data_IF_820032492640
#
_entry.id   IF_820032492640
#
_cell.length_a   1.000
_cell.length_b   1.000
_cell.length_c   1.000
_cell.angle_alpha   90.00
_cell.angle_beta   90.00
_cell.angle_gamma   90.00
#
_symmetry.space_group_name_H-M   'P 1'
#
loop_
_entity.id
_entity.type
_entity.pdbx_description
1 polymer ?
#
# COMPACT_ATOMS: atom_id res chain seq x y z
N UNK A 1 34.02 -19.57 -15.61
CA UNK A 1 33.63 -19.54 -13.80
C UNK A 1 32.12 -19.44 -14.96
N UNK A 2 31.23 -20.21 -13.89
CA UNK A 2 29.52 -19.97 -14.07
C UNK A 2 29.01 -18.33 -13.40
N UNK A 3 28.06 -17.70 -14.46
CA UNK A 3 27.88 -16.63 -13.90
C UNK A 3 26.89 -16.88 -13.42
N UNK A 4 25.82 -16.06 -12.28
CA UNK A 4 25.24 -16.65 -11.51
C UNK A 4 23.62 -16.91 -11.89
N UNK A 5 23.32 -18.20 -11.64
CA UNK A 5 22.64 -18.77 -12.08
C UNK A 5 21.28 -18.51 -11.31
N UNK A 6 21.35 -18.19 -10.77
CA UNK A 6 19.97 -17.39 -10.01
C UNK A 6 19.97 -15.78 -10.20
N UNK A 7 19.48 -14.79 -10.51
CA UNK A 7 19.10 -13.53 -10.56
C UNK A 7 17.77 -14.09 -9.61
N UNK A 8 17.67 -12.07 -8.68
CA UNK A 8 17.03 -11.54 -7.81
C UNK A 8 15.70 -11.26 -8.79
N UNK A 9 15.74 -10.84 -10.32
CA UNK A 9 15.02 -10.35 -10.86
C UNK A 9 13.48 -10.57 -10.63
N UNK A 10 13.27 -11.88 -10.81
CA UNK A 10 11.73 -12.24 -10.81
C UNK A 10 11.44 -11.58 -9.20
N UNK A 11 11.94 -12.05 -8.01
CA UNK A 11 11.54 -11.87 -6.54
C UNK A 11 11.11 -9.98 -6.78
N UNK A 12 12.79 -9.42 -7.14
CA UNK A 12 12.13 -7.76 -7.62
C UNK A 12 11.03 -7.61 -8.50
N UNK A 13 10.48 -8.09 -9.39
CA UNK A 13 9.73 -7.87 -10.43
C UNK A 13 7.82 -7.95 -9.64
N UNK A 14 8.12 -8.98 -8.60
CA UNK A 14 7.07 -9.48 -7.72
C UNK A 14 6.98 -8.38 -6.77
N UNK A 15 7.90 -7.65 -6.16
CA UNK A 15 8.10 -7.11 -5.22
C UNK A 15 7.26 -5.27 -5.81
N UNK A 16 7.67 -5.09 -6.84
CA UNK A 16 7.46 -4.01 -7.92
C UNK A 16 6.12 -4.00 -8.20
N UNK A 17 5.62 -5.11 -8.50
CA UNK A 17 3.83 -5.31 -8.69
C UNK A 17 3.32 -5.39 -7.94
N UNK A 18 3.60 -5.88 -6.25
CA UNK A 18 2.95 -5.95 -5.41
C UNK A 18 2.67 -4.71 -4.91
N UNK A 19 4.07 -3.99 -4.34
CA UNK A 19 3.94 -2.35 -3.80
C UNK A 19 3.14 -1.38 -5.19
N UNK A 20 2.93 -1.52 -6.48
CA UNK A 20 1.66 -1.14 -6.97
C UNK A 20 0.64 -1.64 -6.64
N UNK A 21 -0.01 -2.88 -6.54
CA UNK A 21 -1.30 -3.23 -6.34
C UNK A 21 -1.53 -2.21 -4.68
N UNK A 22 -0.71 -2.13 -4.11
CA UNK A 22 -0.98 -1.96 -2.52
C UNK A 22 -1.63 0.10 -2.94
N UNK A 23 -0.62 0.48 -3.96
CA UNK A 23 -0.74 2.13 -3.66
C UNK A 23 -1.65 2.68 -4.88
N UNK A 24 -1.63 1.48 -5.85
CA UNK A 24 -2.71 2.22 -6.99
C UNK A 24 -4.06 1.28 -7.14
N UNK A 25 -3.90 0.49 -6.30
CA UNK A 25 -5.44 -0.34 -5.86
C UNK A 25 -6.10 -0.04 -4.20
N UNK A 26 -5.20 -0.72 -3.86
CA UNK A 26 -5.79 -0.61 -2.21
C UNK A 26 -6.18 0.59 -1.67
N UNK A 27 -4.79 1.34 -1.83
CA UNK A 27 -5.29 3.04 -0.90
C UNK A 27 -6.39 3.73 -1.63
N UNK A 28 -6.23 4.05 -3.23
CA UNK A 28 -7.47 4.63 -3.57
C UNK A 28 -8.81 3.88 -3.30
N UNK A 29 -9.19 2.70 -3.16
CA UNK A 29 -10.44 2.01 -3.05
C UNK A 29 -10.42 2.54 -1.72
N UNK A 30 -9.47 2.63 -0.65
CA UNK A 30 -9.79 2.82 1.04
C UNK A 30 -9.94 4.36 0.81
N UNK A 31 -9.41 5.71 0.06
CA UNK A 31 -9.75 6.85 0.68
C UNK A 31 -11.36 6.99 -0.05
N UNK A 32 -11.58 6.35 -1.10
CA UNK A 32 -12.99 6.18 -1.97
C UNK A 32 -14.23 5.40 -1.01
N UNK A 33 -13.84 4.81 -0.33
CA UNK A 33 -14.53 4.19 1.30
C UNK A 33 -14.55 5.50 2.31
N UNK A 34 -13.21 6.10 2.35
CA UNK A 34 -13.62 6.93 3.37
C UNK A 34 -14.64 7.84 2.78
N UNK A 35 -14.53 8.44 1.67
CA UNK A 35 -15.18 9.79 0.86
C UNK A 35 -16.60 9.43 1.40
N UNK A 36 -16.84 8.25 0.89
CA UNK A 36 -18.16 7.89 1.20
C UNK A 36 -18.58 7.89 2.67
N UNK A 37 -18.03 7.33 3.68
CA UNK A 37 -18.24 7.09 5.02
C UNK A 37 -18.79 8.66 5.34
N UNK A 38 -17.43 9.68 4.92
CA UNK A 38 -17.60 10.86 5.43
C UNK A 38 -18.89 12.14 4.84
N UNK A 39 -19.46 11.08 3.47
CA UNK A 39 -20.86 11.88 3.22
C UNK A 39 -22.05 11.45 3.84
N UNK A 40 -21.88 10.43 4.92
CA UNK A 40 -22.52 10.09 5.70
C UNK A 40 -22.67 10.89 6.91
N UNK A 41 -21.73 11.43 7.65
CA UNK A 41 -21.23 12.47 8.64
C UNK A 41 -22.18 13.86 8.78
N UNK A 42 -23.27 13.81 9.79
CA UNK A 42 -24.04 14.20 10.04
C UNK A 42 -25.44 14.22 9.00
N UNK A 43 -25.56 13.24 8.29
CA UNK A 43 -26.89 12.76 7.92
C UNK A 43 -27.99 12.14 8.38
N UNK A 44 -27.27 11.93 9.57
CA UNK A 44 -28.52 11.26 10.69
C UNK A 44 -29.57 12.17 11.13
N UNK A 45 -29.75 13.24 10.75
CA UNK A 45 -31.16 13.90 10.50
C UNK A 45 -32.13 13.27 9.96
N UNK A 46 -31.59 12.11 8.75
CA UNK A 46 -32.59 11.95 7.70
C UNK A 46 -33.40 11.14 8.36
N UNK A 47 -32.93 10.47 9.55
CA UNK A 47 -34.58 9.13 10.31
C UNK A 47 -35.45 10.03 10.96
N UNK A 48 -35.21 11.27 10.78
CA UNK A 48 -36.47 12.22 11.14
C UNK A 48 -37.22 11.64 12.93
N UNK A 49 -38.10 12.11 13.39
CA UNK A 49 -38.42 12.55 14.71
C UNK A 49 -38.56 10.48 15.25
N UNK A 50 -39.31 9.95 14.56
CA UNK A 50 -39.63 8.92 14.77
C UNK A 50 -38.25 7.68 15.41
N UNK A 51 -36.90 7.88 14.75
CA UNK A 51 -35.69 7.54 14.56
C UNK A 51 -34.74 8.21 14.95
N UNK A 52 -35.08 9.25 15.68
CA UNK A 52 -34.56 10.37 16.36
C UNK A 52 -33.25 9.70 17.50
N UNK A 53 -33.14 8.48 17.90
CA UNK A 53 -31.93 7.88 18.56
C UNK A 53 -30.93 7.49 18.09
N UNK A 54 -31.12 7.42 16.49
CA UNK A 54 -30.36 6.45 15.55
C UNK A 54 -29.70 7.72 15.00
N UNK A 55 -29.75 8.98 15.19
CA UNK A 55 -29.04 9.99 14.58
C UNK A 55 -27.67 10.13 15.37
N UNK A 56 -27.94 10.83 16.47
CA UNK A 56 -26.33 10.72 16.96
C UNK A 56 -25.25 9.06 16.94
N UNK A 57 -25.85 7.77 16.93
CA UNK A 57 -25.18 6.00 16.46
C UNK A 57 -24.70 6.12 15.27
N UNK A 58 -25.66 7.00 14.11
CA UNK A 58 -25.16 6.72 12.71
C UNK A 58 -24.24 8.10 12.73
N UNK A 59 -24.09 9.09 12.75
CA UNK A 59 -23.14 10.36 12.60
C UNK A 59 -21.89 9.57 13.36
N UNK A 60 -21.60 8.94 14.68
CA UNK A 60 -20.48 8.28 15.82
C UNK A 60 -20.07 7.45 14.61
N UNK A 61 -20.33 6.22 14.10
CA UNK A 61 -20.25 5.47 13.28
C UNK A 61 -20.02 5.78 11.78
N UNK A 62 -20.14 7.17 11.16
CA UNK A 62 -19.88 7.54 9.74
C UNK A 62 -18.32 8.39 9.77
N UNK A 63 -18.18 8.96 11.35
CA UNK A 63 -16.76 9.09 11.42
C UNK A 63 -16.16 8.22 11.94
N UNK A 64 -16.43 7.47 13.01
CA UNK A 64 -15.55 6.18 12.79
C UNK A 64 -15.45 5.79 11.67
N UNK A 65 -15.98 5.37 10.86
CA UNK A 65 -15.72 4.83 9.59
C UNK A 65 -14.64 5.56 8.69
N UNK A 66 -15.23 6.94 8.63
CA UNK A 66 -13.91 7.54 8.07
C UNK A 66 -13.04 7.74 8.67
N UNK A 67 -12.20 7.77 9.79
CA UNK A 67 -11.24 7.52 10.54
C UNK A 67 -10.43 5.97 10.15
N UNK A 68 -10.97 5.14 10.32
CA UNK A 68 -10.65 3.76 10.23
C UNK A 68 -10.21 3.63 8.60
N UNK A 69 -11.09 4.18 7.56
CA UNK A 69 -10.23 4.00 6.42
C UNK A 69 -9.01 4.91 5.91
N UNK A 70 -9.05 6.18 6.46
CA UNK A 70 -8.24 6.70 6.41
C UNK A 70 -7.19 6.51 6.74
N UNK A 71 -6.66 5.69 8.39
CA UNK A 71 -5.79 5.06 8.38
C UNK A 71 -5.09 4.00 7.75
N UNK A 72 -6.55 3.15 6.94
CA UNK A 72 -6.03 2.02 6.21
C UNK A 72 -5.37 2.03 4.99
N UNK A 73 -5.79 3.91 5.09
CA UNK A 73 -5.09 4.09 3.07
C UNK A 73 -3.76 4.38 3.41
N UNK A 74 -3.66 5.25 4.41
CA UNK A 74 -2.21 5.71 4.93
C UNK A 74 -1.31 4.56 5.10
N UNK A 75 -1.41 3.32 5.84
CA UNK A 75 -1.14 2.67 5.82
C UNK A 75 -0.84 0.98 4.97
N UNK A 76 -1.86 1.51 3.78
CA UNK A 76 -1.79 0.88 2.81
C UNK A 76 -0.96 1.48 1.79
N UNK A 77 -0.25 2.55 1.74
CA UNK A 77 0.66 3.78 0.95
C UNK A 77 2.17 3.19 1.44
N UNK A 78 2.15 3.16 2.81
CA UNK A 78 3.21 2.77 3.48
C UNK A 78 3.50 1.28 2.85
N UNK A 79 3.14 0.68 3.04
CA UNK A 79 3.12 -0.92 2.64
C UNK A 79 3.67 -0.70 1.35
N UNK A 80 2.75 -0.54 -0.06
CA UNK A 80 3.32 -0.01 -1.26
C UNK A 80 4.88 0.77 -1.40
N UNK A 81 5.41 1.82 -0.44
CA UNK A 81 6.32 2.12 -1.03
C UNK A 81 7.92 1.55 0.25
N UNK A 82 7.55 0.71 0.98
CA UNK A 82 8.58 0.15 1.59
C UNK A 82 8.52 -1.56 0.94
N UNK A 83 7.61 -1.97 0.16
CA UNK A 83 8.10 -3.06 -0.89
C UNK A 83 8.79 -2.40 -1.92
N UNK A 84 8.41 -1.25 -2.07
CA UNK A 84 9.02 -0.33 -3.53
C UNK A 84 10.88 -0.63 -3.38
N UNK A 85 10.87 -0.08 -2.01
CA UNK A 85 12.58 -0.01 -1.31
C UNK A 85 12.87 -1.00 -1.69
N UNK A 86 12.29 -2.42 -0.81
CA UNK A 86 12.77 -3.75 -0.90
C UNK A 86 13.16 -4.01 -2.30
N UNK A 87 12.35 -3.78 -3.27
CA UNK A 87 13.07 -4.61 -5.06
C UNK A 87 13.73 -3.29 -5.22
N UNK A 88 13.94 -2.29 -4.62
CA UNK A 88 15.81 -1.46 -5.20
C UNK A 88 16.16 -2.10 -4.57
N UNK A 89 16.70 -2.23 -3.39
CA UNK A 89 17.80 -3.03 -2.31
C UNK A 89 18.56 -4.30 -3.12
N UNK A 90 17.27 -5.22 -3.67
CA UNK A 90 17.20 -6.21 -3.86
C UNK A 90 18.38 -6.15 -5.84
N UNK A 91 17.72 -4.49 -6.31
CA UNK A 91 18.31 -4.48 -7.78
C UNK A 91 20.04 -3.88 -7.82
N UNK A 92 19.97 -3.72 -6.44
CA UNK A 92 21.58 -2.93 -5.96
C UNK A 92 22.29 -4.42 -5.90
N UNK A 93 21.93 -5.04 -4.99
CA UNK A 93 22.05 -6.31 -4.93
C UNK A 93 22.54 -6.89 -6.03
N UNK A 94 21.53 -6.89 -7.00
CA UNK A 94 22.32 -7.80 -7.98
C UNK A 94 22.79 -7.41 -8.85
N UNK A 95 23.51 -5.69 -9.15
CA UNK A 95 24.31 -5.26 -9.61
C UNK A 95 25.76 -5.34 -8.90
N UNK A 96 25.76 -5.00 -7.68
CA UNK A 96 27.16 -5.25 -7.23
C UNK A 96 27.21 -6.65 -7.14
N UNK A 97 27.17 -7.95 -6.77
CA UNK A 97 27.16 -9.04 -7.37
C UNK A 97 28.07 -9.35 -8.82
N UNK A 98 27.35 -8.45 -9.82
CA UNK A 98 27.70 -8.86 -11.34
C UNK A 98 29.12 -8.04 -11.28
N UNK A 99 29.27 -6.69 -10.74
CA UNK A 99 30.25 -6.24 -10.77
C UNK A 99 31.56 -7.09 -9.60
N UNK A 100 31.38 -7.47 -8.81
CA UNK A 100 31.94 -8.40 -7.98
C UNK A 100 32.79 -9.58 -9.04
N UNK A 101 31.70 -10.34 -9.62
CA UNK A 101 32.27 -11.32 -10.71
C UNK A 101 33.03 -11.03 -11.83
N UNK A 102 32.59 -9.71 -12.03
CA UNK A 102 33.77 -8.86 -13.13
C UNK A 102 34.93 -8.92 -12.86
N UNK A 103 34.94 -8.18 -11.73
CA UNK A 103 36.58 -7.77 -11.12
C UNK A 103 37.29 -9.09 -11.22
N UNK A 104 36.33 -10.36 -10.28
CA UNK A 104 37.25 -11.38 -9.87
C UNK A 104 37.58 -12.74 -11.49
N UNK A 105 36.52 -12.30 -12.07
CA UNK A 105 37.24 -12.89 -13.27
C UNK A 105 38.22 -12.25 -14.75
N UNK A 106 38.50 -10.74 -13.91
CA UNK A 106 39.33 -10.00 -14.67
C UNK A 106 40.95 -9.93 -14.13
N UNK A 107 40.91 -10.73 -12.71
CA UNK A 107 42.67 -11.23 -12.05
C UNK A 107 42.72 -9.93 -11.23
N UNK A 108 41.16 -8.77 -10.85
CA UNK A 108 41.51 -8.04 -10.24
C UNK A 108 41.01 -7.90 -8.54
#
# INVERSE_FOLDING_TARGET
MTKPTQSIYVETQALYNCAFTWRSEASPKLATAKTKATNGEGQGYLFGVLLASLQQPHDDFATAAAGVLGTGSETSTDMGDALEQVAKDYEATDANISTLMTKQEAGL
#
